data_IF_882506007723
#
_entry.id   IF_882506007723
#
_cell.length_a   1.000
_cell.length_b   1.000
_cell.length_c   1.000
_cell.angle_alpha   90.00
_cell.angle_beta   90.00
_cell.angle_gamma   90.00
#
_symmetry.space_group_name_H-M   'P 1'
#
loop_
_entity.id
_entity.type
_entity.pdbx_description
1 polymer ?
#
# COMPACT_ATOMS: atom_id res chain seq x y z
N UNK A 1 33.98 51.37 44.33
CA UNK A 1 33.32 50.55 44.47
C UNK A 1 33.64 49.89 43.29
N UNK A 2 34.42 48.81 42.72
CA UNK A 2 34.15 47.98 41.46
C UNK A 2 33.28 46.77 41.54
N UNK A 3 32.43 46.97 40.61
CA UNK A 3 31.21 46.04 40.22
C UNK A 3 31.78 45.21 39.72
N UNK A 4 31.83 43.75 40.28
CA UNK A 4 32.67 42.93 39.65
C UNK A 4 31.38 41.61 38.96
N UNK A 5 31.41 42.21 37.77
CA UNK A 5 30.24 41.03 36.91
C UNK A 5 30.97 39.79 36.74
N UNK A 6 30.24 38.98 37.27
CA UNK A 6 30.61 37.85 37.30
C UNK A 6 31.03 36.92 36.34
N UNK A 7 32.15 36.18 36.08
CA UNK A 7 32.59 35.81 34.57
C UNK A 7 31.83 34.50 34.34
N UNK A 8 30.96 34.12 34.78
CA UNK A 8 29.63 33.27 34.57
C UNK A 8 28.62 33.74 33.59
N UNK A 9 28.33 35.05 33.79
CA UNK A 9 27.48 35.72 33.40
C UNK A 9 27.68 35.85 31.76
N UNK A 10 29.06 36.08 31.52
CA UNK A 10 29.69 36.34 30.73
C UNK A 10 29.84 35.28 29.44
N UNK A 11 30.28 34.03 30.44
CA UNK A 11 30.39 32.31 29.95
C UNK A 11 28.49 32.35 29.14
N UNK A 12 27.80 32.09 29.97
CA UNK A 12 26.18 31.87 29.17
C UNK A 12 25.98 32.95 28.17
N UNK A 13 26.25 34.28 28.05
CA UNK A 13 26.13 35.14 27.18
C UNK A 13 26.87 34.73 25.94
N UNK A 14 27.84 33.90 26.25
CA UNK A 14 28.85 33.23 25.05
C UNK A 14 27.98 32.41 24.38
N UNK A 15 27.95 31.35 24.88
CA UNK A 15 27.01 30.11 24.55
C UNK A 15 25.76 30.42 24.51
N UNK A 16 25.16 31.17 25.04
CA UNK A 16 23.71 31.84 23.93
C UNK A 16 24.05 31.98 22.28
N UNK A 17 24.58 32.94 22.33
CA UNK A 17 25.25 33.95 21.18
C UNK A 17 26.09 32.83 20.11
N UNK A 18 26.54 31.76 20.08
CA UNK A 18 26.58 30.70 19.43
C UNK A 18 26.21 29.55 19.40
N UNK A 19 24.43 29.49 19.60
CA UNK A 19 23.33 28.62 19.28
C UNK A 19 22.31 29.21 18.36
N UNK A 20 23.14 30.73 17.95
CA UNK A 20 22.26 31.52 17.01
C UNK A 20 22.71 31.56 15.43
N UNK A 21 23.83 30.77 14.73
CA UNK A 21 24.27 30.80 13.71
C UNK A 21 24.36 29.48 13.36
N UNK A 22 23.37 28.58 13.02
CA UNK A 22 22.99 27.81 12.34
C UNK A 22 22.17 28.34 11.42
N UNK A 23 22.32 29.06 10.44
CA UNK A 23 21.65 29.01 9.11
C UNK A 23 20.81 27.66 8.90
N UNK A 24 19.77 27.89 8.72
CA UNK A 24 19.07 26.54 8.03
C UNK A 24 19.95 26.35 6.39
N UNK A 25 20.72 25.41 6.04
CA UNK A 25 20.73 25.10 5.42
C UNK A 25 19.94 24.75 4.34
N UNK A 26 19.70 25.40 3.15
CA UNK A 26 18.52 25.41 2.44
C UNK A 26 18.87 23.84 1.46
N UNK A 27 18.96 22.80 1.60
CA UNK A 27 18.72 22.20 0.78
C UNK A 27 17.74 21.65 -0.79
N UNK A 28 18.92 22.23 -1.55
CA UNK A 28 18.32 22.28 -3.32
C UNK A 28 18.16 20.76 -3.63
N UNK A 29 16.42 20.17 -3.76
CA UNK A 29 16.40 18.68 -4.03
C UNK A 29 16.62 18.55 -5.80
N UNK A 30 16.86 18.48 -6.70
CA UNK A 30 16.48 17.63 -8.11
C UNK A 30 16.23 16.40 -8.15
N UNK A 31 15.41 15.82 -8.71
CA UNK A 31 14.70 14.69 -8.95
C UNK A 31 14.22 14.73 -10.30
N UNK A 32 14.76 13.48 -10.89
CA UNK A 32 14.74 12.66 -12.62
C UNK A 32 13.76 11.59 -12.37
N UNK A 33 12.94 11.36 -12.54
CA UNK A 33 11.81 10.04 -12.40
C UNK A 33 11.66 9.89 -13.81
N UNK A 34 11.55 8.42 -14.05
CA UNK A 34 11.39 7.42 -15.44
C UNK A 34 10.40 6.82 -14.86
N UNK A 35 9.32 6.86 -15.82
CA UNK A 35 8.19 5.59 -15.66
C UNK A 35 7.80 5.33 -16.53
N UNK A 36 7.56 3.73 -16.92
CA UNK A 36 6.84 2.67 -17.71
C UNK A 36 5.53 2.56 -17.17
N UNK A 37 4.31 2.95 -18.21
CA UNK A 37 3.42 2.43 -17.76
C UNK A 37 2.51 1.29 -18.96
N UNK A 38 2.53 0.26 -18.71
CA UNK A 38 2.03 -0.98 -19.53
C UNK A 38 0.71 -1.41 -19.61
N UNK A 39 -0.17 -1.36 -20.46
CA UNK A 39 -1.38 -1.70 -20.65
C UNK A 39 -1.70 -3.04 -21.75
N UNK A 40 -2.32 -4.13 -21.27
CA UNK A 40 -2.12 -5.31 -22.33
C UNK A 40 -1.03 -5.65 -22.26
N UNK A 41 0.19 -5.75 -21.36
CA UNK A 41 1.34 -6.56 -21.47
C UNK A 41 2.30 -5.28 -21.75
N UNK A 42 3.35 -5.61 -23.46
CA UNK A 42 3.73 -4.32 -24.18
C UNK A 42 3.17 -3.85 -25.36
N UNK A 43 1.72 -4.53 -25.66
CA UNK A 43 0.90 -3.70 -26.29
C UNK A 43 0.42 -2.03 -26.57
N UNK A 44 0.81 -1.73 -25.50
CA UNK A 44 0.20 0.13 -25.06
C UNK A 44 1.02 0.23 -23.93
N UNK A 45 2.44 1.09 -24.15
CA UNK A 45 3.12 1.45 -23.19
C UNK A 45 3.96 3.27 -23.62
N UNK A 46 3.31 3.45 -22.13
CA UNK A 46 3.59 5.11 -22.59
C UNK A 46 4.92 5.53 -21.37
N UNK A 47 5.57 6.15 -21.51
CA UNK A 47 6.57 6.57 -20.80
C UNK A 47 6.55 7.66 -20.40
N UNK A 48 6.74 8.29 -19.52
CA UNK A 48 6.46 9.77 -18.48
C UNK A 48 8.04 10.04 -17.88
N UNK A 49 8.95 10.78 -18.22
CA UNK A 49 10.13 11.48 -17.45
C UNK A 49 9.70 12.60 -17.07
N UNK A 50 9.80 12.92 -15.54
CA UNK A 50 9.02 14.06 -14.96
C UNK A 50 10.44 14.52 -14.46
N UNK A 51 10.93 15.90 -14.27
CA UNK A 51 11.70 16.92 -13.83
C UNK A 51 10.91 17.36 -12.76
N UNK A 52 11.80 17.34 -11.33
CA UNK A 52 11.27 17.31 -9.92
C UNK A 52 11.88 18.05 -9.43
N UNK A 53 11.38 19.46 -9.10
CA UNK A 53 12.23 20.84 -7.67
C UNK A 53 11.65 21.07 -6.63
N UNK A 54 12.55 20.58 -5.63
CA UNK A 54 12.12 20.49 -4.12
C UNK A 54 10.65 20.03 -3.84
N UNK A 55 10.35 18.43 -4.70
CA UNK A 55 9.44 17.73 -4.78
C UNK A 55 8.49 18.73 -5.08
N UNK A 56 7.97 19.91 -6.42
CA UNK A 56 7.21 20.25 -7.60
C UNK A 56 8.03 19.96 -8.66
N UNK A 57 6.94 19.27 -9.34
CA UNK A 57 7.24 19.13 -10.82
C UNK A 57 6.82 20.10 -11.84
N UNK A 58 7.74 20.19 -12.09
CA UNK A 58 8.44 21.84 -13.38
C UNK A 58 7.92 21.34 -15.14
N UNK A 59 8.11 20.22 -15.05
CA UNK A 59 8.23 19.83 -17.00
C UNK A 59 8.37 18.12 -16.88
N UNK A 60 7.99 18.29 -18.11
CA UNK A 60 7.94 16.26 -17.94
C UNK A 60 7.62 15.92 -19.45
N UNK A 61 8.56 15.09 -19.83
CA UNK A 61 8.02 14.61 -21.30
C UNK A 61 7.09 13.33 -20.97
N UNK A 62 6.42 12.90 -22.17
CA UNK A 62 5.38 12.25 -22.27
C UNK A 62 4.90 11.73 -24.05
N UNK A 63 5.04 10.55 -23.99
CA UNK A 63 6.02 9.21 -25.08
C UNK A 63 4.14 9.46 -25.98
N UNK A 64 3.43 9.51 -25.55
CA UNK A 64 1.82 9.49 -26.16
C UNK A 64 2.00 11.10 -26.60
N UNK A 65 2.33 11.93 -26.23
CA UNK A 65 2.30 13.20 -26.78
C UNK A 65 3.50 13.54 -27.53
N UNK A 66 4.45 13.23 -27.40
CA UNK A 66 6.15 12.96 -27.78
C UNK A 66 6.70 14.39 -27.39
N UNK A 67 6.49 14.64 -26.92
CA UNK A 67 6.77 16.66 -26.42
C UNK A 67 6.97 16.66 -24.67
N UNK A 68 8.17 17.13 -24.74
CA UNK A 68 8.17 17.77 -23.26
C UNK A 68 6.82 19.00 -23.06
N UNK A 69 6.30 18.83 -21.68
CA UNK A 69 5.22 19.96 -21.18
C UNK A 69 5.30 20.16 -20.10
N UNK A 70 5.28 21.66 -19.92
CA UNK A 70 5.32 22.47 -18.53
C UNK A 70 4.37 22.21 -17.84
N UNK A 71 4.98 22.03 -16.61
CA UNK A 71 3.78 22.11 -15.62
C UNK A 71 3.68 23.18 -14.73
N UNK A 72 4.57 23.97 -15.05
CA UNK A 72 4.69 25.72 -14.09
C UNK A 72 5.10 26.25 -15.38
N UNK A 73 4.87 27.62 -14.64
CA UNK A 73 5.68 29.00 -15.59
C UNK A 73 6.97 28.74 -15.69
N UNK A 74 7.70 28.51 -14.48
CA UNK A 74 9.11 27.94 -14.45
C UNK A 74 9.64 26.83 -15.64
N UNK A 75 8.54 25.84 -15.95
CA UNK A 75 9.08 24.98 -17.08
C UNK A 75 9.14 25.66 -18.25
N UNK A 76 8.11 26.27 -18.24
CA UNK A 76 8.11 27.15 -19.71
C UNK A 76 9.04 26.99 -20.82
N UNK A 77 10.20 27.61 -20.48
CA UNK A 77 11.48 27.91 -21.11
C UNK A 77 12.32 26.99 -21.11
N UNK A 78 12.26 25.80 -20.42
CA UNK A 78 13.37 24.62 -20.37
C UNK A 78 12.44 23.49 -21.61
N UNK A 79 11.31 23.58 -21.26
CA UNK A 79 10.05 22.35 -22.44
C UNK A 79 10.18 23.28 -24.07
N UNK A 80 10.45 24.32 -23.79
CA UNK A 80 10.20 25.30 -25.46
C UNK A 80 11.67 25.00 -25.61
N UNK A 81 12.68 25.24 -25.35
CA UNK A 81 14.21 24.71 -25.34
C UNK A 81 14.51 23.31 -25.57
N UNK A 82 13.76 22.40 -24.75
CA UNK A 82 13.91 20.98 -25.48
C UNK A 82 13.38 20.34 -26.56
N UNK A 83 12.13 21.32 -26.55
CA UNK A 83 11.43 20.96 -28.14
C UNK A 83 11.81 21.05 -29.17
N UNK A 84 12.86 22.19 -28.71
CA UNK A 84 13.50 22.79 -30.28
C UNK A 84 14.53 21.85 -30.89
N UNK A 85 14.73 20.75 -29.75
CA UNK A 85 16.35 19.65 -29.77
C UNK A 85 15.35 18.86 -30.55
N UNK A 86 15.47 18.60 -31.87
CA UNK A 86 15.35 16.91 -32.69
C UNK A 86 15.64 15.73 -31.97
N UNK A 87 16.92 15.98 -31.68
CA UNK A 87 18.09 14.64 -31.41
C UNK A 87 17.14 14.14 -30.27
N UNK A 88 17.17 15.10 -29.19
CA UNK A 88 16.91 14.85 -27.75
C UNK A 88 14.90 14.08 -27.86
N UNK A 89 14.28 15.33 -28.34
CA UNK A 89 12.85 14.87 -28.83
C UNK A 89 12.85 12.80 -29.07
N UNK A 90 14.15 13.22 -30.33
CA UNK A 90 13.95 10.88 -31.02
C UNK A 90 14.66 10.11 -29.96
N UNK A 91 15.36 11.11 -29.10
CA UNK A 91 16.32 9.71 -28.27
C UNK A 91 14.76 9.96 -26.74
N UNK A 92 14.12 10.39 -26.18
CA UNK A 92 13.06 10.37 -25.59
C UNK A 92 11.61 9.21 -25.72
N UNK A 93 11.78 10.21 -26.78
CA UNK A 93 10.54 8.78 -27.76
C UNK A 93 11.21 7.41 -27.95
N UNK A 94 12.79 7.36 -28.34
CA UNK A 94 12.74 5.92 -27.99
C UNK A 94 12.70 5.37 -26.55
N UNK A 95 12.86 5.90 -25.40
CA UNK A 95 12.67 5.03 -24.00
C UNK A 95 11.69 4.01 -24.41
N UNK A 96 10.50 4.18 -24.91
CA UNK A 96 9.43 3.24 -24.66
C UNK A 96 10.07 2.34 -25.48
N UNK A 97 10.81 1.86 -26.23
CA UNK A 97 11.32 0.94 -27.10
C UNK A 97 12.39 0.18 -26.23
N UNK A 98 13.76 1.26 -25.80
CA UNK A 98 15.20 1.28 -25.60
C UNK A 98 14.89 0.70 -24.11
N UNK A 99 13.70 1.54 -23.15
CA UNK A 99 14.05 0.93 -21.83
C UNK A 99 12.45 0.66 -21.59
N UNK A 100 11.92 0.80 -21.57
CA UNK A 100 10.34 0.44 -21.35
C UNK A 100 10.08 -0.89 -21.10
N UNK A 101 10.18 -1.30 -22.79
CA UNK A 101 9.84 -3.00 -23.22
C UNK A 101 10.73 -3.66 -22.77
N UNK A 102 12.16 -3.35 -22.65
CA UNK A 102 13.49 -4.50 -22.50
C UNK A 102 13.07 -4.27 -20.79
N UNK A 103 12.83 -3.58 -20.16
CA UNK A 103 12.57 -3.87 -18.62
C UNK A 103 11.32 -4.51 -18.35
N UNK A 104 10.50 -4.41 -19.13
CA UNK A 104 9.40 -5.51 -18.86
C UNK A 104 9.79 -6.88 -19.57
N UNK A 105 10.72 -7.04 -20.06
CA UNK A 105 11.14 -8.54 -20.64
C UNK A 105 12.03 -9.18 -19.12
N UNK A 106 12.76 -8.57 -18.84
CA UNK A 106 13.76 -8.48 -17.58
C UNK A 106 12.95 -8.82 -16.02
N UNK A 107 12.40 -7.78 -16.03
CA UNK A 107 11.31 -8.15 -14.70
C UNK A 107 10.13 -8.95 -15.13
N UNK A 108 9.68 -9.44 -15.94
CA UNK A 108 8.71 -10.33 -16.43
C UNK A 108 8.18 -11.22 -15.34
N UNK A 109 9.04 -12.34 -14.95
CA UNK A 109 9.13 -13.55 -14.31
C UNK A 109 9.37 -13.26 -12.95
N UNK A 110 10.19 -12.45 -12.57
CA UNK A 110 9.88 -11.65 -10.88
C UNK A 110 9.17 -10.46 -10.81
N UNK A 111 8.18 -10.10 -11.36
CA UNK A 111 7.55 -9.19 -11.01
C UNK A 111 6.03 -9.25 -11.77
N UNK A 112 6.10 -9.25 -12.86
CA UNK A 112 4.69 -9.38 -13.70
C UNK A 112 4.25 -10.99 -13.49
N UNK A 113 4.33 -11.64 -13.23
CA UNK A 113 4.07 -13.12 -13.62
C UNK A 113 4.20 -13.76 -11.96
N UNK A 114 4.79 -13.12 -11.54
CA UNK A 114 4.82 -13.41 -9.61
C UNK A 114 3.74 -13.76 -9.17
N UNK A 115 3.43 -14.90 -8.45
CA UNK A 115 2.05 -14.97 -8.14
C UNK A 115 2.35 -15.59 -6.05
N UNK A 116 1.90 -15.31 -5.47
CA UNK A 116 1.80 -15.07 -4.04
C UNK A 116 0.40 -15.77 -3.85
N UNK A 117 0.49 -17.20 -2.70
CA UNK A 117 -0.67 -17.51 -2.34
C UNK A 117 -1.14 -16.71 -1.22
N UNK A 118 -2.45 -16.52 -1.03
CA UNK A 118 -2.90 -15.89 -0.11
C UNK A 118 -3.00 -16.97 1.23
N UNK A 119 -3.13 -16.55 2.15
CA UNK A 119 -3.06 -16.68 3.71
C UNK A 119 -4.42 -16.18 4.25
N UNK A 120 -5.21 -17.32 4.73
CA UNK A 120 -7.00 -16.84 5.09
C UNK A 120 -6.82 -17.17 6.76
N UNK A 121 -7.26 -16.41 7.60
CA UNK A 121 -7.67 -16.34 8.85
C UNK A 121 -8.81 -15.39 9.53
N UNK A 122 -9.72 -16.34 10.23
CA UNK A 122 -10.83 -15.49 10.71
C UNK A 122 -10.26 -15.35 12.11
N UNK A 123 -10.70 -14.20 12.31
CA UNK A 123 -10.49 -13.58 14.04
C UNK A 123 -11.75 -13.03 14.64
N UNK A 124 -11.77 -12.80 15.65
CA UNK A 124 -13.04 -12.39 16.22
C UNK A 124 -12.30 -10.93 17.07
N UNK A 125 -12.94 -9.77 16.86
CA UNK A 125 -12.55 -8.97 17.68
C UNK A 125 -12.73 -8.63 18.46
N UNK A 126 -13.84 -8.85 19.58
CA UNK A 126 -14.58 -9.49 20.55
C UNK A 126 -14.75 -10.50 21.39
N UNK A 127 -14.83 -10.83 22.41
CA UNK A 127 -15.43 -12.00 23.22
C UNK A 127 -17.28 -12.02 22.60
N UNK A 128 -17.21 -13.35 22.46
CA UNK A 128 -18.55 -13.87 21.31
C UNK A 128 -19.67 -13.66 22.57
N UNK A 129 -20.74 -12.53 21.99
CA UNK A 129 -21.54 -12.39 22.91
C UNK A 129 -22.53 -12.92 21.87
N UNK A 130 -23.49 -14.07 22.17
CA UNK A 130 -24.66 -15.04 21.57
C UNK A 130 -26.61 -13.63 21.61
N UNK A 131 -27.05 -13.67 20.55
CA UNK A 131 -28.09 -12.50 20.73
C UNK A 131 -27.51 -11.75 20.31
N UNK A 132 -26.35 -11.20 20.56
CA UNK A 132 -26.21 -9.29 19.80
C UNK A 132 -24.93 -9.32 18.76
N UNK A 133 -25.07 -8.18 18.65
CA UNK A 133 -24.15 -8.41 17.05
C UNK A 133 -22.50 -7.72 17.88
N UNK A 134 -21.85 -8.59 16.56
CA UNK A 134 -20.69 -9.16 16.82
C UNK A 134 -19.96 -8.99 15.33
N UNK A 135 -18.40 -8.17 15.86
CA UNK A 135 -17.74 -8.12 14.34
C UNK A 135 -16.52 -9.32 13.99
N UNK A 136 -17.18 -10.10 12.77
CA UNK A 136 -16.13 -11.03 12.94
C UNK A 136 -14.99 -10.31 11.43
N UNK A 137 -13.93 -10.66 11.78
CA UNK A 137 -12.99 -10.53 10.54
C UNK A 137 -12.12 -11.24 9.76
N UNK A 138 -12.05 -11.73 8.95
CA UNK A 138 -11.31 -12.59 7.57
C UNK A 138 -9.99 -11.43 7.03
N UNK A 139 -8.83 -11.89 7.96
CA UNK A 139 -7.81 -11.63 7.86
C UNK A 139 -7.01 -12.07 6.23
N UNK A 140 -6.73 -11.64 5.22
CA UNK A 140 -5.93 -12.59 4.12
C UNK A 140 -4.74 -11.69 3.95
N UNK A 141 -3.74 -12.35 4.00
CA UNK A 141 -2.45 -12.04 3.89
C UNK A 141 -1.55 -12.46 2.47
N UNK A 142 -0.15 -11.70 2.25
CA UNK A 142 0.71 -12.47 1.68
C UNK A 142 0.12 -12.48 0.10
N UNK A 143 -0.31 -12.54 -0.50
CA UNK A 143 -0.96 -12.29 -1.78
C UNK A 143 -0.06 -11.48 -2.62
N UNK A 144 0.17 -12.01 -3.89
CA UNK A 144 -0.12 -11.45 -5.19
C UNK A 144 -0.19 -12.17 -6.44
N UNK A 145 -0.81 -10.92 -7.29
CA UNK A 145 -0.87 -9.42 -7.37
C UNK A 145 -2.14 -9.13 -6.39
N UNK A 146 -2.36 -7.93 -6.76
CA UNK A 146 -3.45 -6.96 -5.63
C UNK A 146 -4.76 -7.43 -5.99
N UNK A 147 -5.03 -7.63 -6.98
CA UNK A 147 -6.43 -8.20 -7.54
C UNK A 147 -7.07 -9.72 -6.75
N UNK A 148 -8.09 -9.30 -5.60
CA UNK A 148 -8.42 -10.15 -5.01
C UNK A 148 -9.94 -10.26 -4.44
N UNK A 149 -10.81 -11.12 -4.62
CA UNK A 149 -12.10 -11.22 -4.04
C UNK A 149 -12.33 -12.03 -2.61
N UNK A 150 -12.75 -11.41 -1.89
CA UNK A 150 -13.01 -12.00 -0.48
C UNK A 150 -14.19 -11.68 -0.23
N UNK A 151 -15.52 -12.52 0.32
CA UNK A 151 -17.03 -12.82 -0.08
C UNK A 151 -17.30 -13.28 1.42
N UNK A 152 -18.01 -12.95 2.21
CA UNK A 152 -18.22 -13.97 3.51
C UNK A 152 -19.69 -14.61 3.26
N UNK A 153 -19.96 -15.75 3.29
CA UNK A 153 -21.50 -16.45 3.41
C UNK A 153 -21.86 -16.71 5.10
N UNK A 154 -22.96 -16.52 5.25
CA UNK A 154 -23.56 -16.86 6.33
C UNK A 154 -24.86 -18.08 5.59
N UNK A 155 -24.52 -19.06 6.77
CA UNK A 155 -25.01 -20.62 6.19
C UNK A 155 -25.28 -20.71 4.51
N UNK A 156 -23.88 -20.12 4.01
CA UNK A 156 -24.04 -20.77 2.52
C UNK A 156 -24.57 -19.75 1.71
N UNK A 157 -25.33 -18.28 2.50
CA UNK A 157 -25.73 -17.56 1.26
C UNK A 157 -24.60 -16.06 1.60
N UNK A 158 -24.48 -15.57 0.24
CA UNK A 158 -23.55 -14.56 0.23
C UNK A 158 -24.24 -13.34 0.97
N UNK A 159 -23.27 -13.06 1.99
CA UNK A 159 -23.80 -11.16 2.38
C UNK A 159 -22.63 -10.21 2.21
N UNK A 160 -23.69 -9.18 2.01
CA UNK A 160 -23.22 -7.90 1.08
C UNK A 160 -23.45 -6.29 2.03
N UNK A 161 -24.20 -6.31 2.65
CA UNK A 161 -25.13 -5.02 2.83
C UNK A 161 -23.89 -4.58 4.47
N UNK A 162 -23.76 -5.82 5.16
CA UNK A 162 -22.91 -5.77 6.56
C UNK A 162 -21.49 -5.99 6.16
N UNK A 163 -20.99 -6.08 5.18
CA UNK A 163 -19.77 -6.34 5.07
C UNK A 163 -18.76 -4.71 4.74
N UNK A 164 -18.03 -5.18 5.44
CA UNK A 164 -16.72 -3.33 5.80
C UNK A 164 -15.33 -4.45 4.73
N UNK A 165 -14.88 -3.54 4.10
CA UNK A 165 -13.19 -3.99 3.50
C UNK A 165 -12.61 -2.52 4.02
N UNK A 166 -11.47 -3.47 4.89
CA UNK A 166 -10.06 -2.38 4.76
C UNK A 166 -9.83 -1.54 2.92
N UNK A 167 -9.27 -0.55 3.01
CA UNK A 167 -7.99 -0.38 1.95
C UNK A 167 -7.23 -1.55 1.90
N UNK A 168 -6.78 -1.82 0.52
CA UNK A 168 -5.27 -2.85 0.24
C UNK A 168 -4.04 -2.07 0.60
N UNK A 169 -3.70 -3.29 1.84
CA UNK A 169 -2.22 -2.68 2.58
C UNK A 169 -0.89 -3.77 1.87
N UNK A 170 0.38 -2.65 2.16
CA UNK A 170 1.30 -3.15 1.58
C UNK A 170 1.38 -4.27 2.74
N UNK A 171 1.79 -5.38 2.41
CA UNK A 171 2.50 -6.27 3.57
C UNK A 171 3.91 -6.87 4.02
N UNK A 172 4.94 -5.94 2.95
CA UNK A 172 6.28 -6.19 3.01
C UNK A 172 6.36 -6.98 1.46
N UNK A 173 7.55 -7.16 1.35
CA UNK A 173 8.00 -8.23 0.43
C UNK A 173 7.26 -8.49 -0.86
N UNK A 174 7.10 -7.19 -1.29
CA UNK A 174 6.05 -7.31 -2.59
C UNK A 174 4.43 -7.79 -2.52
N UNK A 175 4.41 -8.11 -1.20
CA UNK A 175 2.95 -9.09 -1.06
C UNK A 175 1.60 -7.95 -0.39
N UNK A 176 0.12 -8.40 -0.51
CA UNK A 176 -0.56 -7.25 0.26
C UNK A 176 -1.43 -8.45 1.05
N UNK A 177 -1.77 -7.56 2.15
CA UNK A 177 -3.17 -7.56 2.93
C UNK A 177 -4.70 -7.00 2.70
N UNK A 178 -5.15 -7.68 3.04
CA UNK A 178 -6.85 -7.29 3.38
C UNK A 178 -7.35 -7.46 4.75
N UNK A 179 -8.58 -6.70 5.16
CA UNK A 179 -9.17 -6.96 6.05
C UNK A 179 -10.50 -6.84 5.57
N UNK A 180 -11.21 -8.34 5.72
CA UNK A 180 -12.96 -8.40 5.36
C UNK A 180 -13.86 -8.29 6.52
N UNK A 181 -14.59 -7.67 6.80
CA UNK A 181 -15.43 -7.59 8.22
C UNK A 181 -16.97 -8.08 7.92
N UNK A 182 -17.34 -8.42 8.81
CA UNK A 182 -19.02 -8.88 9.10
C UNK A 182 -19.38 -8.79 10.66
N UNK A 183 -20.28 -7.49 9.71
CA UNK A 183 -21.16 -7.08 10.87
C UNK A 183 -21.96 -8.01 11.11
N UNK A 184 -22.33 -8.68 12.53
CA UNK A 184 -23.80 -9.58 12.31
C UNK A 184 -24.21 -10.43 13.41
N UNK A 185 -25.54 -10.60 13.50
CA UNK A 185 -26.32 -11.06 15.21
C UNK A 185 -25.79 -12.83 14.79
N UNK A 186 -24.92 -13.62 15.64
CA UNK A 186 -24.83 -14.91 15.85
C UNK A 186 -25.57 -15.45 16.70
N UNK A 187 -26.00 -16.85 15.91
CA UNK A 187 -26.71 -17.44 16.50
C UNK A 187 -26.75 -18.86 16.39
N UNK A 188 -27.08 -19.78 17.51
CA UNK A 188 -26.77 -20.97 18.18
C UNK A 188 -27.02 -21.80 16.56
N UNK A 189 -25.95 -22.01 15.83
CA UNK A 189 -25.86 -23.30 14.55
C UNK A 189 -25.50 -22.34 13.47
N UNK A 190 -25.40 -21.21 13.34
CA UNK A 190 -25.01 -20.37 12.12
C UNK A 190 -23.55 -20.75 12.42
N UNK A 191 -23.76 -20.76 10.39
CA UNK A 191 -21.98 -21.26 9.88
C UNK A 191 -21.83 -20.09 9.11
N UNK A 192 -20.35 -19.33 9.54
CA UNK A 192 -19.56 -18.17 8.20
C UNK A 192 -18.65 -18.43 7.39
N UNK A 193 -18.43 -18.79 6.76
CA UNK A 193 -17.92 -19.43 5.47
C UNK A 193 -16.74 -17.36 5.03
N UNK A 194 -15.51 -17.70 4.87
CA UNK A 194 -14.93 -16.87 4.15
C UNK A 194 -14.43 -17.45 2.97
N UNK A 195 -14.66 -16.49 2.34
CA UNK A 195 -14.07 -17.20 0.71
C UNK A 195 -13.35 -16.27 -0.12
N UNK A 196 -12.49 -16.96 -0.40
CA UNK A 196 -11.45 -16.04 -1.47
C UNK A 196 -10.68 -16.83 -2.68
N UNK A 197 -11.48 -16.02 -3.36
CA UNK A 197 -10.84 -15.93 -5.14
C UNK A 197 -9.45 -15.11 -5.45
N UNK A 198 -8.67 -15.59 -5.61
CA UNK A 198 -7.27 -14.53 -6.57
C UNK A 198 -6.45 -16.09 -7.26
N UNK A 199 -6.14 -14.74 -8.22
CA UNK A 199 -5.42 -15.69 -9.72
C UNK A 199 -4.12 -16.34 -9.29
N UNK A 200 -3.34 -16.83 -7.97
CA UNK A 200 -3.08 -17.53 -7.73
C UNK A 200 -3.33 -19.04 -6.93
N UNK A 201 -4.84 -19.01 -7.07
CA UNK A 201 -5.22 -20.22 -7.21
C UNK A 201 -5.61 -21.20 -8.10
N UNK A 202 -5.68 -22.62 -7.17
CA UNK A 202 -6.56 -23.23 -8.72
C UNK A 202 -7.97 -23.38 -8.41
N UNK A 203 -8.20 -22.77 -6.94
CA UNK A 203 -9.75 -23.06 -6.22
C UNK A 203 -9.93 -22.02 -5.63
N UNK A 204 -11.58 -21.40 -5.28
CA UNK A 204 -11.18 -20.63 -4.09
C UNK A 204 -11.28 -21.29 -2.86
N UNK A 205 -10.42 -20.70 -1.83
CA UNK A 205 -10.51 -20.82 -0.51
C UNK A 205 -12.07 -20.77 0.15
N UNK A 206 -11.62 -21.84 0.88
CA UNK A 206 -12.96 -21.47 2.14
C UNK A 206 -12.62 -22.16 3.38
N UNK A 207 -12.75 -21.14 4.40
CA UNK A 207 -12.24 -21.26 5.73
C UNK A 207 -13.43 -20.82 6.36
N UNK A 208 -13.90 -22.29 7.38
CA UNK A 208 -15.22 -21.88 7.95
C UNK A 208 -15.20 -21.79 9.43
N UNK A 209 -15.81 -20.78 9.98
CA UNK A 209 -15.95 -20.16 11.34
C UNK A 209 -16.42 -21.35 12.31
N UNK A 210 -17.83 -21.34 11.79
CA UNK A 210 -18.76 -22.06 12.80
C UNK A 210 -18.00 -23.20 13.77
N UNK A 211 -17.28 -24.23 13.22
CA UNK A 211 -16.25 -25.28 13.88
C UNK A 211 -15.73 -25.06 14.93
N UNK A 212 -15.22 -23.76 15.54
CA UNK A 212 -14.37 -23.53 16.45
C UNK A 212 -15.16 -23.44 17.47
N UNK A 213 -16.26 -22.69 17.23
CA UNK A 213 -17.33 -22.59 18.45
C UNK A 213 -17.66 -23.65 19.37
N UNK A 214 -18.15 -24.66 18.04
CA UNK A 214 -18.48 -26.09 18.84
C UNK A 214 -17.44 -26.72 19.70
N UNK A 215 -15.91 -26.52 19.56
CA UNK A 215 -14.84 -27.27 20.14
C UNK A 215 -15.11 -26.36 21.49
N UNK A 216 -14.96 -24.79 21.12
CA UNK A 216 -14.73 -24.35 22.91
C UNK A 216 -15.72 -24.49 23.36
N UNK A 217 -17.06 -24.87 23.02
CA UNK A 217 -18.08 -25.05 24.25
C UNK A 217 -18.32 -26.27 24.49
N UNK A 218 -17.81 -27.26 24.09
CA UNK A 218 -17.63 -28.85 24.34
C UNK A 218 -16.35 -28.64 25.94
N UNK A 219 -15.13 -27.68 25.35
CA UNK A 219 -13.96 -27.61 26.28
C UNK A 219 -14.44 -27.07 27.98
N UNK A 220 -15.32 -26.01 27.72
CA UNK A 220 -16.43 -25.65 28.51
C UNK A 220 -17.34 -26.15 29.58
N UNK A 221 -18.22 -27.10 28.79
CA UNK A 221 -18.74 -27.95 29.69
C UNK A 221 -17.95 -29.16 30.34
N UNK A 222 -16.85 -29.67 29.67
CA UNK A 222 -15.67 -30.88 30.43
C UNK A 222 -15.21 -29.87 31.33
N UNK A 223 -14.88 -28.38 31.40
CA UNK A 223 -14.38 -28.00 32.38
C UNK A 223 -15.57 -27.90 33.84
N UNK A 224 -16.17 -27.37 33.19
CA UNK A 224 -17.79 -27.33 34.46
C UNK A 224 -17.81 -28.59 34.96
N UNK A 225 -17.83 -30.08 34.55
CA UNK A 225 -17.89 -31.05 34.92
C UNK A 225 -16.63 -31.82 35.61
N UNK A 226 -15.67 -31.29 35.78
CA UNK A 226 -14.24 -31.74 36.02
C UNK A 226 -14.55 -30.31 37.65
N UNK A 227 -15.05 -29.89 37.95
CA UNK A 227 -15.25 -29.08 39.54
C UNK A 227 -16.44 -29.40 39.79
N UNK A 228 -17.10 -30.59 39.50
CA UNK A 228 -18.36 -31.05 40.47
C UNK A 228 -17.82 -32.64 40.73
N UNK A 229 -17.22 -33.32 40.61
CA UNK A 229 -16.19 -34.29 41.24
C UNK A 229 -15.05 -34.15 42.33
#
# INVERSE_FOLDING_TARGET
MMCGVSVRVLSVLLTLGLCLCSSPTEDFVFQYKSQCYFRNGTENVRSLVLYIHNQEEWTYFDSDVGLFIAKTELGKPDADYWNGQKDLLEKERAVVDTVCKHNYQMDKPAAVDRKSLPNVKIVNTKTLDLEHENLITCFVDGFFPPMIKVTWLKNGIEEGEQVTSSELLPDGDWAFEIHVMLETTIKHGDTFTCRVEHSSLQQPISVNWGMLYNRLKIVKMISFFSVII
#
